data_IF_336494568735
#
_entry.id   IF_336494568735
#
_cell.length_a   1.000
_cell.length_b   1.000
_cell.length_c   1.000
_cell.angle_alpha   90.00
_cell.angle_beta   90.00
_cell.angle_gamma   90.00
#
_symmetry.space_group_name_H-M   'P 1'
#
loop_
_entity.id
_entity.type
_entity.pdbx_description
1 polymer ?
#
# COMPACT_ATOMS: atom_id res chain seq x y z
N UNK A 1 30.90 -5.68 -31.82
CA UNK A 1 30.41 -5.19 -33.32
C UNK A 1 29.01 -4.70 -33.69
N UNK A 2 29.28 -3.02 -33.24
CA UNK A 2 29.70 -2.55 -33.84
C UNK A 2 28.19 -1.56 -34.03
N UNK A 3 28.36 -0.25 -34.31
CA UNK A 3 29.11 0.67 -34.15
C UNK A 3 28.60 2.53 -33.62
N UNK A 4 28.79 3.19 -32.93
CA UNK A 4 28.52 4.81 -32.89
C UNK A 4 29.19 5.55 -33.51
N UNK A 5 28.46 6.57 -34.03
CA UNK A 5 29.50 7.83 -34.71
C UNK A 5 29.49 9.06 -34.17
N UNK A 6 30.47 9.30 -33.77
CA UNK A 6 30.63 10.86 -32.96
C UNK A 6 30.67 11.80 -34.52
N UNK A 7 30.57 12.69 -34.57
CA UNK A 7 30.82 13.90 -35.48
C UNK A 7 31.04 15.61 -34.73
N UNK A 8 32.67 15.05 -35.40
CA UNK A 8 33.47 16.94 -35.02
C UNK A 8 32.86 18.26 -35.25
N UNK A 9 33.06 19.04 -35.32
CA UNK A 9 33.27 20.16 -36.02
C UNK A 9 34.11 20.81 -37.27
N UNK A 10 34.00 21.83 -37.55
CA UNK A 10 35.04 22.94 -37.53
C UNK A 10 34.19 24.99 -37.57
N UNK A 11 34.87 25.17 -37.34
CA UNK A 11 35.03 26.63 -37.28
C UNK A 11 35.18 27.08 -38.93
N UNK A 12 34.24 28.43 -38.86
CA UNK A 12 34.74 29.59 -39.81
C UNK A 12 34.36 31.36 -39.63
N UNK A 13 35.79 31.55 -39.79
CA UNK A 13 35.87 33.20 -39.22
C UNK A 13 35.81 34.21 -40.77
N UNK A 14 35.27 35.22 -40.50
CA UNK A 14 34.77 36.10 -41.04
C UNK A 14 34.72 38.08 -40.94
N UNK A 15 35.65 38.69 -41.44
CA UNK A 15 36.07 40.03 -41.13
C UNK A 15 35.00 40.75 -42.24
N UNK A 16 34.65 41.56 -42.08
CA UNK A 16 33.51 42.85 -43.28
C UNK A 16 33.74 44.39 -42.55
N UNK A 17 33.46 45.20 -43.71
CA UNK A 17 34.17 46.26 -42.72
C UNK A 17 33.76 47.42 -42.98
N UNK A 18 33.79 48.93 -42.41
CA UNK A 18 33.68 50.07 -42.20
C UNK A 18 33.94 51.03 -43.73
N UNK A 19 32.70 52.29 -44.03
CA UNK A 19 33.09 52.97 -45.12
C UNK A 19 33.17 54.20 -44.00
N UNK A 20 34.48 55.08 -44.46
CA UNK A 20 34.73 56.68 -44.11
C UNK A 20 34.24 57.42 -44.82
N UNK A 21 33.80 58.61 -44.78
CA UNK A 21 33.36 60.30 -45.51
C UNK A 21 33.98 61.23 -44.95
N UNK A 22 35.15 61.57 -45.61
CA UNK A 22 35.30 62.74 -45.66
C UNK A 22 34.82 64.05 -46.51
N UNK A 23 34.77 64.99 -46.42
CA UNK A 23 35.57 65.86 -46.63
C UNK A 23 34.48 67.63 -45.98
N UNK A 24 35.28 68.64 -45.94
CA UNK A 24 36.09 70.07 -46.71
C UNK A 24 36.36 70.99 -46.38
N UNK A 25 37.00 71.82 -46.69
CA UNK A 25 38.29 72.89 -45.70
C UNK A 25 37.60 74.49 -46.07
N UNK A 26 38.24 75.32 -45.71
CA UNK A 26 38.55 76.33 -46.42
C UNK A 26 37.21 77.75 -45.60
N UNK A 27 37.83 78.69 -45.37
CA UNK A 27 38.59 79.72 -45.20
C UNK A 27 38.68 80.96 -44.74
N UNK A 28 39.51 81.50 -43.72
CA UNK A 28 40.03 82.85 -43.82
C UNK A 28 40.02 83.55 -42.21
N UNK A 29 40.95 84.61 -41.92
CA UNK A 29 41.16 85.30 -40.74
C UNK A 29 41.56 86.36 -40.56
N UNK A 30 41.37 86.87 -39.21
CA UNK A 30 41.61 87.95 -38.21
C UNK A 30 40.68 89.12 -38.32
N UNK A 31 40.19 89.79 -37.71
CA UNK A 31 40.57 91.00 -36.79
C UNK A 31 40.30 91.18 -35.35
N UNK A 32 41.25 91.55 -34.72
CA UNK A 32 41.35 91.87 -32.86
C UNK A 32 40.10 92.68 -32.18
N UNK A 33 39.95 92.48 -31.32
CA UNK A 33 39.83 93.75 -30.29
C UNK A 33 39.68 93.00 -28.78
N UNK A 34 40.73 93.62 -28.31
CA UNK A 34 40.93 93.41 -26.74
C UNK A 34 40.05 93.56 -25.40
N UNK A 35 39.71 92.96 -24.76
CA UNK A 35 38.94 93.50 -23.28
C UNK A 35 38.95 92.22 -22.46
N UNK A 36 39.95 92.46 -21.06
CA UNK A 36 39.57 92.23 -19.79
C UNK A 36 39.19 90.72 -19.63
N UNK A 37 40.05 90.07 -18.54
CA UNK A 37 39.69 89.59 -17.68
C UNK A 37 38.65 89.82 -16.37
N UNK A 38 38.84 88.83 -15.17
CA UNK A 38 38.53 86.90 -15.35
C UNK A 38 37.74 86.81 -14.61
N UNK A 39 37.57 85.44 -14.67
CA UNK A 39 36.87 84.14 -13.62
C UNK A 39 35.40 84.48 -14.24
N UNK A 40 34.55 83.33 -14.15
CA UNK A 40 34.69 82.20 -13.71
C UNK A 40 35.07 80.48 -14.03
N UNK A 41 35.72 79.91 -13.55
CA UNK A 41 36.35 78.57 -13.17
C UNK A 41 34.55 77.32 -13.46
N UNK A 42 33.92 77.00 -14.00
CA UNK A 42 33.02 76.28 -13.94
C UNK A 42 33.75 75.00 -14.48
N UNK A 43 34.77 74.38 -13.98
CA UNK A 43 35.35 72.98 -13.75
C UNK A 43 33.91 72.36 -13.51
N UNK A 44 33.23 72.06 -14.03
CA UNK A 44 31.95 71.01 -14.00
C UNK A 44 33.05 69.48 -14.02
N UNK A 45 32.86 69.11 -13.13
CA UNK A 45 33.23 67.32 -12.54
C UNK A 45 32.77 66.75 -13.49
N UNK A 46 32.84 66.25 -14.23
CA UNK A 46 31.91 65.05 -14.92
C UNK A 46 32.97 63.63 -14.57
N UNK A 47 32.17 63.17 -13.43
CA UNK A 47 32.64 62.24 -12.60
C UNK A 47 32.27 61.28 -11.36
N UNK A 48 31.49 62.28 -10.98
CA UNK A 48 30.62 62.10 -9.57
C UNK A 48 29.23 61.81 -9.37
N UNK A 49 28.63 62.64 -10.23
CA UNK A 49 27.02 62.56 -10.69
C UNK A 49 26.95 61.07 -11.54
N UNK A 50 27.53 61.06 -12.48
CA UNK A 50 27.19 59.72 -13.58
C UNK A 50 27.90 58.72 -12.73
N UNK A 51 29.18 58.51 -11.69
CA UNK A 51 29.29 57.50 -11.17
C UNK A 51 28.47 57.43 -9.58
N UNK A 52 27.58 58.25 -8.94
CA UNK A 52 26.57 57.95 -8.10
C UNK A 52 25.27 57.69 -8.43
N UNK A 53 25.04 57.97 -9.98
CA UNK A 53 24.15 57.19 -10.49
C UNK A 53 24.06 55.90 -11.09
N UNK A 54 25.42 55.63 -11.24
CA UNK A 54 25.80 53.80 -11.61
C UNK A 54 25.67 53.14 -10.43
N UNK A 55 25.88 53.77 -9.05
CA UNK A 55 26.28 53.32 -8.23
C UNK A 55 24.45 53.02 -7.39
N UNK A 56 23.86 53.76 -7.41
CA UNK A 56 22.49 54.16 -6.98
C UNK A 56 21.98 53.12 -8.08
N UNK A 57 22.41 53.10 -9.14
CA UNK A 57 21.25 51.51 -9.61
C UNK A 57 21.67 50.41 -9.65
N UNK A 58 23.41 49.98 -9.50
CA UNK A 58 23.60 48.99 -9.32
C UNK A 58 23.07 48.31 -7.85
N UNK A 59 23.01 49.14 -6.49
CA UNK A 59 22.43 48.93 -5.32
C UNK A 59 20.95 48.63 -5.41
N UNK A 60 20.20 49.46 -6.05
CA UNK A 60 19.10 49.11 -6.45
C UNK A 60 18.98 47.93 -7.43
N UNK A 61 19.59 47.32 -8.26
CA UNK A 61 19.99 46.01 -8.96
C UNK A 61 19.98 44.76 -8.15
N UNK A 62 20.75 44.93 -7.12
CA UNK A 62 21.24 44.01 -6.00
C UNK A 62 20.31 44.04 -5.08
N UNK A 63 19.30 44.80 -4.43
CA UNK A 63 18.05 44.90 -3.67
C UNK A 63 17.12 44.20 -4.53
N UNK A 64 16.97 44.26 -5.69
CA UNK A 64 15.85 43.38 -6.17
C UNK A 64 16.02 42.05 -7.09
N UNK A 65 17.33 42.28 -6.69
CA UNK A 65 18.14 40.89 -7.04
C UNK A 65 17.71 39.70 -6.02
N UNK A 66 18.35 40.53 -4.30
CA UNK A 66 17.98 39.76 -3.51
C UNK A 66 16.48 39.41 -3.00
N UNK A 67 15.75 40.82 -3.45
CA UNK A 67 14.37 40.54 -3.03
C UNK A 67 13.84 38.90 -4.16
N UNK A 68 14.16 39.12 -5.19
CA UNK A 68 13.78 37.94 -5.90
C UNK A 68 14.46 36.50 -5.56
N UNK A 69 15.68 36.59 -5.39
CA UNK A 69 16.36 35.56 -4.52
C UNK A 69 15.24 35.05 -3.42
N UNK A 70 15.20 36.01 -2.21
CA UNK A 70 14.16 35.57 -1.06
C UNK A 70 12.72 34.92 -1.91
N UNK A 71 12.12 35.78 -2.37
CA UNK A 71 10.85 35.26 -3.27
C UNK A 71 10.75 33.62 -3.39
N UNK A 72 12.19 33.73 -4.62
CA UNK A 72 12.51 32.12 -5.47
C UNK A 72 12.33 31.71 -3.96
N UNK A 73 13.33 31.59 -2.91
CA UNK A 73 13.77 30.63 -1.95
C UNK A 73 12.62 30.42 -1.08
N UNK A 74 11.72 31.22 -0.44
CA UNK A 74 10.44 31.34 0.40
C UNK A 74 9.45 30.22 -0.67
N UNK A 75 9.15 29.63 -1.81
CA UNK A 75 8.45 29.09 -2.40
C UNK A 75 8.61 27.78 -3.12
N UNK A 76 9.73 27.89 -3.79
CA UNK A 76 11.03 26.51 -4.40
C UNK A 76 11.95 25.76 -3.38
N UNK A 77 12.26 26.62 -2.32
CA UNK A 77 13.45 25.79 -1.41
C UNK A 77 12.54 25.98 0.14
N UNK A 78 11.88 25.88 0.34
CA UNK A 78 11.00 25.60 1.73
C UNK A 78 10.30 24.30 1.49
N UNK A 79 10.21 23.85 3.54
CA UNK A 79 9.71 22.97 3.80
C UNK A 79 8.46 21.80 3.08
N UNK A 80 7.60 22.85 2.29
CA UNK A 80 6.57 22.17 2.04
C UNK A 80 6.71 21.80 0.29
N UNK A 81 7.82 22.73 0.02
CA UNK A 81 8.48 22.56 -2.01
C UNK A 81 8.99 20.95 -1.81
N UNK A 82 9.89 20.12 -0.85
CA UNK A 82 10.30 18.98 -0.22
C UNK A 82 9.53 18.07 -0.58
N UNK A 83 8.03 18.25 0.45
CA UNK A 83 7.49 17.36 0.91
C UNK A 83 6.48 17.14 -0.33
N UNK A 84 6.17 18.17 -1.24
CA UNK A 84 5.02 18.10 -2.47
C UNK A 84 6.29 17.06 -3.53
N UNK A 85 7.62 17.40 -3.59
CA UNK A 85 8.62 16.78 -4.68
C UNK A 85 8.70 15.22 -3.83
N UNK A 86 8.58 14.76 -2.75
CA UNK A 86 8.42 14.10 -2.10
C UNK A 86 7.23 12.70 -2.67
N UNK A 87 5.69 14.15 -1.95
CA UNK A 87 4.83 13.47 -2.47
C UNK A 87 4.15 12.58 -3.95
N UNK A 88 5.00 13.52 -4.88
CA UNK A 88 5.16 13.40 -6.69
C UNK A 88 5.82 12.03 -6.48
N UNK A 89 7.11 11.35 -6.24
CA UNK A 89 7.60 10.17 -5.98
C UNK A 89 7.10 9.32 -5.31
N UNK A 90 6.36 9.57 -4.20
CA UNK A 90 5.71 8.65 -4.11
C UNK A 90 4.56 8.09 -5.18
N UNK A 91 4.11 9.00 -5.24
CA UNK A 91 2.49 9.06 -6.52
C UNK A 91 3.21 8.37 -7.52
N UNK A 92 4.11 8.54 -8.02
CA UNK A 92 4.82 8.15 -9.51
C UNK A 92 5.75 6.69 -9.16
N UNK A 93 5.21 5.82 -7.53
CA UNK A 93 6.12 4.56 -7.71
C UNK A 93 7.57 5.37 -7.80
N UNK A 94 8.57 6.01 -7.73
CA UNK A 94 9.75 6.41 -8.12
C UNK A 94 10.03 6.83 -6.65
N UNK A 95 10.38 5.29 -5.71
CA UNK A 95 11.27 4.81 -4.59
C UNK A 95 12.39 5.60 -4.16
N UNK A 96 12.98 5.43 -5.23
CA UNK A 96 14.70 5.86 -5.38
C UNK A 96 15.04 7.18 -5.42
N UNK A 97 14.02 8.16 -5.77
CA UNK A 97 13.37 9.84 -5.92
C UNK A 97 13.43 9.75 -5.08
N UNK A 98 12.14 9.31 -3.77
CA UNK A 98 11.87 9.99 -2.53
C UNK A 98 12.78 9.81 -2.03
N UNK A 99 13.68 8.27 -2.01
CA UNK A 99 14.71 8.67 -1.16
C UNK A 99 15.75 8.86 -0.70
N UNK A 100 15.82 9.41 -2.14
CA UNK A 100 17.06 10.95 -2.03
C UNK A 100 16.79 12.00 -1.55
N UNK A 101 15.69 12.31 -1.13
CA UNK A 101 15.30 13.62 -0.27
C UNK A 101 15.23 13.18 1.16
N UNK A 102 15.74 12.16 1.58
CA UNK A 102 16.31 11.56 3.12
C UNK A 102 17.36 11.91 3.07
N UNK A 103 17.74 12.12 4.42
CA UNK A 103 19.36 12.53 5.13
C UNK A 103 20.06 11.23 5.23
N UNK A 104 19.36 10.22 6.00
CA UNK A 104 19.34 8.94 5.98
C UNK A 104 18.94 8.12 6.02
N UNK A 105 18.47 6.40 5.43
CA UNK A 105 17.71 5.33 5.86
C UNK A 105 17.87 4.76 7.22
N UNK A 106 16.64 4.76 7.80
CA UNK A 106 16.58 3.52 9.40
C UNK A 106 17.67 2.10 8.74
N UNK A 107 18.17 2.01 10.23
CA UNK A 107 18.87 0.79 10.11
C UNK A 107 18.28 -0.79 9.72
N UNK A 108 16.92 -0.74 9.91
CA UNK A 108 16.02 -1.74 9.88
C UNK A 108 15.25 -2.24 8.19
N UNK A 109 15.51 -0.66 7.24
CA UNK A 109 15.40 -0.98 6.02
C UNK A 109 16.72 -1.12 5.26
N UNK A 110 17.57 -1.57 6.01
CA UNK A 110 18.71 -1.94 5.60
C UNK A 110 19.25 -3.35 5.52
N UNK A 111 18.99 -4.01 6.62
CA UNK A 111 19.42 -5.21 7.52
C UNK A 111 18.67 -6.70 6.37
N UNK A 112 18.00 -5.92 5.41
CA UNK A 112 16.66 -6.85 5.31
C UNK A 112 15.65 -7.82 5.92
N UNK A 113 15.64 -7.43 7.04
CA UNK A 113 14.90 -8.15 7.95
C UNK A 113 13.25 -7.85 8.08
N UNK A 114 12.99 -6.19 7.16
CA UNK A 114 11.88 -6.15 6.68
C UNK A 114 11.30 -6.12 5.44
N UNK A 115 10.13 -6.43 5.03
CA UNK A 115 10.35 -6.32 3.45
C UNK A 115 10.48 -4.98 2.98
N UNK A 116 10.66 -4.78 1.79
CA UNK A 116 10.77 -2.65 1.19
C UNK A 116 10.13 -3.04 0.27
N UNK A 117 9.37 -3.27 0.07
CA UNK A 117 7.90 -3.74 -0.86
C UNK A 117 7.32 -2.57 -1.37
N UNK A 118 7.14 -1.58 -0.14
CA UNK A 118 6.35 -0.43 0.07
C UNK A 118 6.89 0.30 -0.50
N UNK A 119 8.12 0.49 -0.94
CA UNK A 119 9.08 1.62 -0.77
C UNK A 119 9.57 1.91 -2.05
N UNK A 120 8.47 1.16 -3.13
CA UNK A 120 9.13 1.37 -4.68
C UNK A 120 8.18 0.67 -5.47
N UNK A 121 8.21 1.22 -6.96
CA UNK A 121 7.41 0.64 -7.82
C UNK A 121 5.66 0.58 -7.72
N UNK A 122 5.25 -0.24 -8.19
CA UNK A 122 3.68 -0.07 -8.25
C UNK A 122 3.05 -0.33 -6.82
N UNK A 123 3.38 -1.36 -6.03
CA UNK A 123 2.96 -1.18 -4.44
C UNK A 123 2.93 -0.01 -3.60
N UNK A 124 4.17 1.22 -4.02
CA UNK A 124 4.03 2.54 -3.70
C UNK A 124 3.16 3.49 -4.62
N UNK A 125 3.11 3.47 -5.71
CA UNK A 125 2.24 4.00 -6.32
C UNK A 125 0.74 3.63 -6.12
N UNK A 126 0.68 2.79 -5.88
CA UNK A 126 -0.76 1.98 -5.59
C UNK A 126 -1.21 2.69 -3.99
N UNK A 127 -0.61 2.83 -3.07
CA UNK A 127 -0.59 3.12 -2.13
C UNK A 127 -0.96 4.56 -2.28
N UNK A 128 -0.26 5.68 -3.34
CA UNK A 128 -0.64 6.94 -3.16
C UNK A 128 -2.01 7.27 -3.91
N UNK A 129 -2.69 5.99 -4.79
CA UNK A 129 -4.05 5.98 -5.40
C UNK A 129 -5.03 6.21 -4.64
N UNK A 130 -4.40 5.13 -3.19
CA UNK A 130 -5.54 4.75 -2.16
C UNK A 130 -5.73 6.23 -1.33
N UNK A 131 -4.91 6.96 -1.33
CA UNK A 131 -4.90 8.34 -1.28
C UNK A 131 -5.29 9.32 -1.47
N UNK A 132 -6.53 10.20 -0.86
CA UNK A 132 -7.85 10.84 -1.66
C UNK A 132 -6.93 12.54 -1.23
N UNK A 133 -7.32 13.52 -2.04
CA UNK A 133 -7.01 14.92 -1.73
C UNK A 133 -5.87 15.22 -0.77
N UNK A 134 -4.64 14.67 -1.03
CA UNK A 134 -3.19 15.08 -0.01
C UNK A 134 -3.20 16.55 -0.45
N UNK A 135 -2.83 17.37 1.20
CA UNK A 135 -2.55 18.68 1.20
C UNK A 135 -1.29 18.74 1.79
N UNK A 136 -0.76 19.45 1.38
CA UNK A 136 0.63 19.45 1.92
C UNK A 136 0.59 21.27 2.44
N UNK A 137 0.79 21.32 4.08
CA UNK A 137 1.49 22.69 4.65
C UNK A 137 2.40 22.52 5.19
N UNK A 138 2.92 23.86 5.42
CA UNK A 138 4.14 24.16 5.74
C UNK A 138 3.74 24.15 7.40
N UNK A 139 4.91 23.32 8.12
CA UNK A 139 4.27 23.94 9.86
C UNK A 139 5.97 24.55 10.06
N UNK A 140 6.53 24.70 11.43
CA UNK A 140 7.23 25.34 11.95
C UNK A 140 8.69 24.42 12.51
N UNK A 141 7.86 23.27 12.39
CA UNK A 141 9.00 22.14 12.19
C UNK A 141 9.14 21.14 10.96
N UNK A 142 8.50 21.58 10.02
CA UNK A 142 8.50 20.68 8.98
C UNK A 142 7.30 21.03 7.77
N UNK A 143 6.57 19.82 7.84
CA UNK A 143 5.30 19.82 6.74
C UNK A 143 4.40 18.89 6.95
N UNK A 144 3.38 19.09 6.72
CA UNK A 144 1.85 18.54 7.53
C UNK A 144 1.53 18.05 6.31
N UNK A 145 0.87 16.74 6.03
CA UNK A 145 0.41 15.96 4.90
C UNK A 145 -1.08 16.24 5.51
N UNK A 146 -2.58 16.26 5.19
CA UNK A 146 -3.73 16.57 5.15
C UNK A 146 -4.34 15.57 4.16
N UNK A 147 -5.14 14.59 4.22
CA UNK A 147 -5.08 13.29 3.54
C UNK A 147 -6.09 12.74 3.87
N UNK A 148 -7.33 11.31 2.84
CA UNK A 148 -8.23 10.84 3.20
C UNK A 148 -8.06 9.59 2.96
N UNK A 149 -8.17 8.42 3.14
CA UNK A 149 -8.35 7.29 3.01
C UNK A 149 -9.33 6.46 3.24
N UNK A 150 -10.27 5.93 2.61
CA UNK A 150 -11.43 5.06 2.67
C UNK A 150 -12.42 6.46 3.18
N UNK A 151 -13.11 6.02 4.41
CA UNK A 151 -13.75 7.02 5.02
C UNK A 151 -13.76 7.47 5.84
N UNK A 152 -12.17 7.77 6.12
CA UNK A 152 -11.06 8.79 7.32
C UNK A 152 -10.52 9.55 7.12
N UNK A 153 -10.35 10.67 7.50
CA UNK A 153 -9.24 12.03 7.36
C UNK A 153 -8.24 11.59 8.26
N UNK A 154 -7.08 11.84 7.84
CA UNK A 154 -5.59 11.58 8.82
C UNK A 154 -5.05 12.67 8.54
N UNK A 155 -4.00 13.25 9.31
CA UNK A 155 -3.37 14.27 9.72
C UNK A 155 -1.44 13.34 9.95
N UNK A 156 -0.62 13.38 9.23
CA UNK A 156 1.02 13.13 9.34
C UNK A 156 2.05 14.21 9.22
N UNK A 157 2.82 14.61 10.09
CA UNK A 157 3.82 15.56 10.16
C UNK A 157 5.03 14.43 9.51
N UNK A 158 5.68 15.26 8.55
CA UNK A 158 6.84 14.56 7.77
C UNK A 158 7.45 15.46 8.53
N UNK A 159 9.09 15.40 9.04
CA UNK A 159 10.03 16.12 9.87
C UNK A 159 10.88 16.67 8.43
N UNK A 160 11.23 17.21 8.64
CA UNK A 160 11.89 18.31 7.40
C UNK A 160 13.23 18.90 8.17
N UNK A 161 14.45 19.00 7.67
CA UNK A 161 15.29 19.49 8.31
C UNK A 161 16.57 20.32 7.07
N UNK A 162 16.67 21.47 7.63
CA UNK A 162 17.49 22.65 7.01
C UNK A 162 18.92 21.81 7.24
N UNK A 163 19.73 21.32 6.04
CA UNK A 163 21.09 21.03 5.94
C UNK A 163 21.84 21.65 5.06
N UNK A 164 21.69 22.83 4.92
CA UNK A 164 22.48 23.51 3.84
C UNK A 164 21.87 24.79 2.94
N UNK A 165 22.66 25.37 1.87
CA UNK A 165 22.58 26.73 1.35
C UNK A 165 23.15 26.44 -0.17
N UNK A 166 22.71 25.88 -1.54
CA UNK A 166 22.97 25.96 -2.39
C UNK A 166 23.24 26.60 -2.88
N UNK A 167 23.99 26.97 -3.83
CA UNK A 167 24.92 28.20 -4.46
C UNK A 167 25.13 29.37 -3.41
N UNK A 168 24.81 28.83 -1.95
CA UNK A 168 25.10 30.47 -1.36
C UNK A 168 23.76 31.20 -0.83
N UNK A 169 22.74 31.07 -1.69
CA UNK A 169 21.56 31.72 -1.28
C UNK A 169 20.01 30.89 -1.15
N UNK A 170 19.94 29.62 -1.67
CA UNK A 170 19.12 28.43 -1.69
C UNK A 170 19.16 27.41 -0.27
N UNK A 171 18.05 27.57 0.41
CA UNK A 171 17.88 26.12 1.26
C UNK A 171 17.98 25.04 0.81
N UNK A 172 18.98 24.17 1.08
CA UNK A 172 18.76 23.14 1.43
C UNK A 172 17.57 22.20 2.61
N UNK A 173 17.14 21.25 2.16
CA UNK A 173 15.97 20.50 3.24
C UNK A 173 16.13 18.50 2.82
N UNK A 174 16.32 17.95 4.07
CA UNK A 174 16.32 16.74 3.95
C UNK A 174 15.23 16.50 4.70
N UNK A 175 14.15 15.48 4.62
CA UNK A 175 12.91 14.47 5.16
C UNK A 175 14.30 13.46 6.15
N UNK A 176 14.38 13.46 7.38
CA UNK A 176 14.32 12.88 9.08
C UNK A 176 14.24 11.64 8.47
N UNK A 177 14.80 10.79 8.80
CA UNK A 177 14.68 9.02 8.85
C UNK A 177 13.68 8.70 9.04
N UNK A 178 12.46 9.11 10.32
CA UNK A 178 11.26 9.20 10.81
C UNK A 178 10.38 9.15 9.76
N UNK A 179 10.69 9.86 8.22
CA UNK A 179 9.31 9.52 7.56
C UNK A 179 9.74 8.33 6.26
N UNK A 180 10.23 7.25 6.77
CA UNK A 180 10.64 5.94 7.22
C UNK A 180 9.95 5.26 8.09
N UNK A 181 9.00 4.44 8.18
CA UNK A 181 8.83 3.17 9.44
C UNK A 181 8.48 2.21 8.72
N UNK A 182 8.15 0.95 10.03
CA UNK A 182 7.85 -0.49 9.34
C UNK A 182 6.41 -0.62 10.26
N UNK A 183 5.49 -1.32 9.69
CA UNK A 183 4.29 -2.13 10.75
C UNK A 183 4.65 -3.90 10.35
N UNK A 184 4.25 -4.47 11.27
CA UNK A 184 3.83 -5.80 11.31
C UNK A 184 2.46 -6.46 10.72
N UNK A 185 2.59 -6.81 9.72
CA UNK A 185 1.06 -7.95 9.42
C UNK A 185 0.66 -9.14 9.79
N UNK A 186 0.10 -9.50 10.95
CA UNK A 186 -0.19 -10.56 11.53
C UNK A 186 -1.43 -11.63 11.09
N UNK A 187 -1.22 -12.67 10.70
CA UNK A 187 -2.29 -13.26 10.07
C UNK A 187 -2.23 -15.03 10.71
N UNK A 188 -2.97 -14.79 12.33
CA UNK A 188 -3.75 -15.57 13.07
C UNK A 188 -3.94 -16.94 12.22
N UNK A 189 -3.17 -17.96 12.59
CA UNK A 189 -4.18 -19.73 12.05
C UNK A 189 -3.75 -19.65 10.42
N UNK A 190 -2.55 -18.98 9.60
CA UNK A 190 -1.95 -18.82 8.70
C UNK A 190 -1.48 -20.48 8.00
N UNK A 191 -1.10 -21.25 9.06
CA UNK A 191 -0.15 -22.45 9.00
C UNK A 191 -0.98 -23.09 9.31
N UNK A 192 -2.44 -22.91 9.77
CA UNK A 192 -3.68 -23.91 9.89
C UNK A 192 -4.51 -24.04 8.17
N UNK A 193 -4.76 -22.77 7.88
CA UNK A 193 -4.93 -22.54 6.66
C UNK A 193 -3.86 -22.76 4.97
N UNK A 194 -2.64 -23.27 5.36
CA UNK A 194 -1.99 -23.33 3.94
C UNK A 194 -1.51 -22.12 3.62
N UNK A 195 -1.59 -20.88 4.31
CA UNK A 195 -1.49 -19.72 4.01
C UNK A 195 0.09 -19.37 3.97
N UNK A 196 0.82 -19.25 3.01
CA UNK A 196 2.45 -18.95 3.06
C UNK A 196 2.23 -17.78 2.47
N UNK A 197 1.82 -16.56 2.13
CA UNK A 197 1.67 -15.47 1.62
C UNK A 197 0.27 -14.10 1.64
N UNK A 198 0.62 -12.96 1.70
CA UNK A 198 -0.23 -12.18 1.69
C UNK A 198 -0.32 -11.14 0.35
N UNK A 199 -1.38 -10.90 -0.35
CA UNK A 199 -1.20 -9.71 -0.90
C UNK A 199 -1.14 -8.55 -0.43
N UNK A 200 -0.09 -7.29 -0.38
CA UNK A 200 -0.09 -6.06 -0.60
C UNK A 200 -0.28 -5.20 -1.36
N UNK A 201 -1.17 -4.16 -1.74
CA UNK A 201 -1.49 -3.17 -2.67
C UNK A 201 -1.07 -4.42 -4.02
N UNK A 202 -1.59 -5.67 -4.01
CA UNK A 202 -1.32 -6.17 -5.08
C UNK A 202 -0.21 -6.90 -5.46
N UNK A 203 0.95 -7.16 -5.03
CA UNK A 203 1.66 -8.09 -4.80
C UNK A 203 1.90 -8.97 -4.02
N UNK A 204 2.58 -10.20 -4.20
CA UNK A 204 2.90 -10.78 -2.68
C UNK A 204 4.04 -11.25 -1.92
N UNK A 205 3.47 -10.92 -0.62
CA UNK A 205 4.61 -11.01 0.61
C UNK A 205 4.78 -12.04 1.31
N UNK A 206 5.73 -13.04 1.24
CA UNK A 206 6.16 -13.92 2.18
C UNK A 206 5.78 -14.08 3.49
N UNK A 207 5.25 -14.82 3.81
CA UNK A 207 4.69 -14.85 5.90
C UNK A 207 6.21 -15.58 6.31
N UNK A 208 6.65 -14.90 7.13
CA UNK A 208 7.50 -15.76 8.14
C UNK A 208 6.77 -16.38 9.07
N UNK A 209 6.58 -18.15 9.52
CA UNK A 209 5.67 -18.62 10.31
C UNK A 209 3.78 -17.90 9.68
N UNK A 210 3.56 -16.89 10.87
CA UNK A 210 2.43 -16.21 10.85
C UNK A 210 2.18 -14.47 10.48
N UNK A 211 3.96 -14.15 10.29
CA UNK A 211 3.72 -12.62 10.35
C UNK A 211 4.45 -12.55 8.92
N UNK A 212 4.14 -10.79 8.74
CA UNK A 212 5.39 -10.33 7.50
C UNK A 212 5.64 -9.09 8.33
N UNK A 213 6.70 -8.47 7.98
CA UNK A 213 6.94 -6.79 8.50
C UNK A 213 7.55 -6.21 7.31
N UNK A 214 6.65 -4.91 7.40
CA UNK A 214 6.45 -4.46 5.84
C UNK A 214 7.53 -2.73 6.56
N UNK A 215 8.60 -2.62 5.55
CA UNK A 215 9.08 -0.95 5.56
C UNK A 215 7.79 0.00 4.55
N UNK A 216 7.32 0.83 5.46
CA UNK A 216 6.69 2.10 4.57
C UNK A 216 7.13 3.49 5.00
N UNK A 217 6.86 3.70 3.48
CA UNK A 217 6.73 5.51 3.57
C UNK A 217 5.89 6.38 3.90
N UNK A 218 6.26 7.48 5.23
CA UNK A 218 4.69 8.16 5.21
C UNK A 218 4.57 9.29 4.58
N UNK A 219 3.43 9.03 4.47
CA UNK A 219 2.33 8.12 4.54
C UNK A 219 2.45 7.44 3.70
N UNK A 220 1.79 5.93 4.11
CA UNK A 220 1.34 4.81 2.96
C UNK A 220 -0.31 4.30 3.18
N UNK A 221 -0.47 4.03 2.31
CA UNK A 221 -1.89 2.74 2.62
C UNK A 221 -1.50 1.70 2.40
N UNK A 222 -1.92 1.10 2.79
CA UNK A 222 -1.91 -0.85 2.44
C UNK A 222 -2.96 -1.38 2.69
N UNK A 223 -3.38 -1.99 1.23
CA UNK A 223 -4.38 -2.76 1.32
C UNK A 223 -3.67 -4.32 1.50
N UNK A 224 -4.11 -4.92 1.93
CA UNK A 224 -3.71 -6.36 2.63
C UNK A 224 -4.63 -7.10 2.39
N UNK A 225 -4.65 -8.30 1.71
CA UNK A 225 -5.16 -9.51 1.39
C UNK A 225 -5.27 -11.02 1.20
N UNK A 226 -5.99 -11.84 1.69
CA UNK A 226 -6.00 -13.26 1.18
C UNK A 226 -7.05 -13.37 0.99
N UNK A 227 -6.79 -13.97 -0.87
CA UNK A 227 -7.56 -14.25 -1.69
C UNK A 227 -7.19 -15.76 -2.13
N UNK A 228 -7.45 -17.07 -1.38
CA UNK A 228 -6.97 -18.12 -2.02
C UNK A 228 -8.66 -19.34 -2.06
N UNK A 229 -8.10 -20.25 -2.19
CA UNK A 229 -9.70 -20.68 -2.74
C UNK A 229 -10.60 -21.67 -1.61
N UNK A 230 -9.51 -21.29 -0.61
CA UNK A 230 -10.39 -21.76 0.79
C UNK A 230 -10.68 -20.85 2.01
N UNK A 231 -9.64 -19.71 2.00
CA UNK A 231 -9.66 -18.65 2.70
C UNK A 231 -9.82 -17.38 2.31
N UNK A 232 -10.51 -16.49 2.75
CA UNK A 232 -10.34 -14.57 2.69
C UNK A 232 -10.24 -14.13 3.67
N UNK A 233 -9.83 -13.02 3.26
CA UNK A 233 -9.66 -11.67 4.26
C UNK A 233 -9.42 -10.77 3.83
N UNK A 234 -9.19 -9.54 4.45
CA UNK A 234 -8.87 -8.08 3.85
C UNK A 234 -9.19 -7.20 4.88
N UNK A 235 -7.98 -6.15 4.88
CA UNK A 235 -7.69 -5.37 5.63
C UNK A 235 -6.80 -4.22 5.18
N UNK A 236 -7.33 -2.72 5.73
CA UNK A 236 -6.63 -1.77 5.54
C UNK A 236 -5.84 -1.10 6.47
N UNK A 237 -4.60 -0.62 6.08
CA UNK A 237 -3.49 0.00 7.29
C UNK A 237 -3.49 1.26 6.33
N UNK A 238 -3.34 2.42 7.27
CA UNK A 238 -2.69 3.60 7.22
C UNK A 238 -1.63 3.68 7.79
N UNK A 239 -0.82 3.91 7.20
CA UNK A 239 1.14 4.16 8.02
C UNK A 239 1.15 5.53 8.08
N UNK A 240 1.10 6.60 9.01
CA UNK A 240 1.33 7.86 9.55
C UNK A 240 2.54 7.65 10.40
N UNK A 241 3.34 9.29 10.45
CA UNK A 241 4.21 9.27 11.65
C UNK A 241 4.19 8.81 13.16
N UNK A 242 5.11 7.83 13.79
CA UNK A 242 4.52 7.30 14.81
C UNK A 242 4.56 8.92 15.74
N UNK A 243 3.70 8.81 17.07
CA UNK A 243 3.62 9.48 18.17
C UNK A 243 4.93 10.00 19.10
N UNK A 244 5.91 10.19 19.22
CA UNK A 244 6.60 11.13 20.48
C UNK A 244 7.82 10.22 20.32
N UNK A 245 8.59 10.18 18.57
CA UNK A 245 10.30 9.53 18.46
C UNK A 245 10.68 7.80 18.99
N UNK A 246 9.48 7.50 19.56
CA UNK A 246 10.21 6.22 19.66
C UNK A 246 9.69 4.95 18.63
N UNK A 247 10.18 5.42 17.32
CA UNK A 247 10.09 4.52 16.52
C UNK A 247 10.19 2.61 16.72
N UNK A 248 10.34 2.37 18.07
CA UNK A 248 10.73 0.85 18.62
C UNK A 248 9.57 -0.10 18.78
N UNK A 249 7.88 0.39 18.89
CA UNK A 249 6.87 -0.28 18.74
C UNK A 249 6.12 -0.21 17.20
N UNK A 250 6.86 -1.01 16.60
CA UNK A 250 5.91 -1.25 15.49
C UNK A 250 4.51 -1.57 15.59
N UNK A 251 3.74 -0.84 14.36
CA UNK A 251 2.06 -0.99 14.80
C UNK A 251 1.49 -2.52 14.01
N UNK A 252 0.93 -3.24 14.79
CA UNK A 252 0.19 -4.50 14.67
C UNK A 252 -0.92 -4.25 13.55
N UNK A 253 -0.97 -4.68 12.78
CA UNK A 253 -2.33 -5.22 11.73
C UNK A 253 -2.71 -6.66 11.57
N UNK A 254 -3.67 -7.14 12.61
CA UNK A 254 -4.26 -8.15 12.70
C UNK A 254 -5.23 -8.59 11.84
N UNK A 255 -5.16 -9.79 10.74
CA UNK A 255 -5.62 -10.30 9.80
C UNK A 255 -6.96 -10.87 10.37
N UNK A 256 -8.24 -11.16 10.10
CA UNK A 256 -9.24 -12.01 10.43
C UNK A 256 -9.56 -12.59 9.03
N UNK A 257 -10.11 -13.66 8.72
CA UNK A 257 -9.77 -14.82 7.97
C UNK A 257 -10.97 -15.33 7.87
N UNK A 258 -11.66 -15.62 6.93
CA UNK A 258 -12.94 -15.99 6.89
C UNK A 258 -12.52 -17.39 6.02
N UNK A 259 -13.61 -18.51 5.92
CA UNK A 259 -14.10 -19.68 5.11
C UNK A 259 -14.08 -19.37 3.91
N UNK A 260 -13.93 -19.39 2.56
CA UNK A 260 -14.53 -19.41 1.37
C UNK A 260 -15.75 -19.77 0.91
N UNK A 261 -16.97 -19.06 0.33
CA UNK A 261 -17.84 -19.87 -0.23
C UNK A 261 -17.55 -21.22 -1.12
N UNK A 262 -16.31 -21.55 -1.88
CA UNK A 262 -15.82 -22.42 -2.13
C UNK A 262 -15.38 -24.19 -1.29
N UNK A 263 -14.89 -23.14 -0.18
CA UNK A 263 -14.33 -24.27 1.09
C UNK A 263 -16.03 -24.84 1.71
N UNK A 264 -17.12 -23.67 1.93
CA UNK A 264 -18.63 -24.22 2.30
C UNK A 264 -19.08 -25.24 1.21
N UNK A 265 -18.88 -25.12 0.26
CA UNK A 265 -19.38 -25.79 -0.84
C UNK A 265 -18.95 -27.15 -1.21
N UNK A 266 -17.63 -26.93 -0.75
CA UNK A 266 -16.74 -28.54 -0.90
C UNK A 266 -17.09 -29.29 0.34
N UNK A 267 -17.31 -28.74 1.36
CA UNK A 267 -17.62 -29.61 2.72
C UNK A 267 -19.27 -30.03 2.51
N UNK A 268 -19.78 -29.04 1.89
CA UNK A 268 -21.49 -29.93 1.68
C UNK A 268 -21.28 -30.65 0.48
N UNK A 269 -20.83 -30.72 -0.41
CA UNK A 269 -20.51 -31.94 -1.25
C UNK A 269 -19.90 -33.28 -0.68
N UNK A 270 -18.88 -33.08 0.35
CA UNK A 270 -18.48 -34.79 0.82
C UNK A 270 -19.66 -35.01 1.62
N UNK A 271 -20.02 -34.23 2.70
CA UNK A 271 -21.38 -34.49 3.77
C UNK A 271 -22.55 -34.99 2.47
N UNK A 272 -22.73 -34.61 1.27
CA UNK A 272 -24.26 -35.12 0.87
C UNK A 272 -23.65 -36.80 0.10
N UNK A 273 -22.38 -36.85 -0.06
CA UNK A 273 -21.45 -38.01 -1.09
C UNK A 273 -21.68 -39.28 0.82
N UNK A 274 -21.36 -38.35 2.32
CA UNK A 274 -21.31 -39.37 2.75
C UNK A 274 -22.17 -40.14 3.06
N UNK A 275 -23.66 -39.08 3.05
CA UNK A 275 -24.71 -39.49 3.52
C UNK A 275 -25.59 -40.66 2.44
N UNK A 276 -25.49 -40.19 1.09
CA UNK A 276 -25.79 -40.69 0.08
C UNK A 276 -25.20 -42.55 0.03
N UNK A 277 -24.06 -42.49 0.50
CA UNK A 277 -23.29 -43.57 0.85
C UNK A 277 -24.10 -44.96 2.24
N UNK A 278 -24.85 -43.92 3.06
CA UNK A 278 -25.63 -44.19 4.25
C UNK A 278 -27.02 -44.94 3.23
N UNK A 279 -27.41 -44.55 2.19
CA UNK A 279 -28.89 -44.80 1.95
C UNK A 279 -29.09 -45.86 1.59
N UNK A 280 -28.79 -47.13 2.66
CA UNK A 280 -28.79 -48.36 2.27
C UNK A 280 -30.06 -48.98 2.43
N UNK A 281 -30.27 -49.98 2.15
CA UNK A 281 -31.89 -51.18 2.31
C UNK A 281 -31.66 -51.62 3.45
N UNK A 282 -30.70 -51.35 4.18
CA UNK A 282 -31.13 -52.15 5.55
C UNK A 282 -31.28 -51.25 6.85
N UNK A 283 -31.44 -52.24 8.21
CA UNK A 283 -31.78 -51.34 9.16
C UNK A 283 -30.76 -51.25 10.16
N UNK A 284 -29.32 -51.54 9.73
CA UNK A 284 -27.62 -51.11 9.83
C UNK A 284 -26.54 -50.79 9.18
N UNK A 285 -26.97 -49.52 8.44
CA UNK A 285 -26.18 -49.10 6.91
C UNK A 285 -24.59 -49.78 7.30
N UNK A 286 -23.88 -50.19 7.30
CA UNK A 286 -22.52 -50.52 6.90
C UNK A 286 -21.94 -48.85 6.57
N UNK A 287 -20.75 -48.57 7.36
CA UNK A 287 -19.88 -47.33 7.29
C UNK A 287 -21.11 -45.85 8.10
N UNK A 288 -21.62 -46.23 8.52
CA UNK A 288 -22.46 -44.97 9.17
C UNK A 288 -22.66 -44.91 10.52
N UNK A 289 -23.25 -44.00 11.19
CA UNK A 289 -23.32 -43.73 12.61
C UNK A 289 -24.57 -44.54 13.11
N UNK A 290 -25.43 -44.77 12.55
CA UNK A 290 -26.98 -44.94 12.53
C UNK A 290 -27.22 -46.91 12.47
N UNK A 291 -27.99 -46.55 13.32
CA UNK A 291 -28.53 -48.30 13.20
C UNK A 291 -29.91 -48.23 14.13
N UNK A 292 -30.43 -49.20 13.31
CA UNK A 292 -32.12 -49.12 15.22
C UNK A 292 -32.47 -50.67 14.84
N UNK A 293 -33.07 -51.19 15.28
CA UNK A 293 -33.41 -52.60 15.35
C UNK A 293 -35.36 -53.00 15.63
N UNK A 294 -35.79 -54.02 15.38
CA UNK A 294 -37.47 -53.84 15.51
C UNK A 294 -37.55 -55.46 16.01
N UNK A 295 -38.34 -55.62 16.63
CA UNK A 295 -38.84 -57.31 17.22
C UNK A 295 -39.98 -58.08 16.02
N UNK A 296 -40.22 -57.08 15.15
CA UNK A 296 -41.23 -57.34 13.53
C UNK A 296 -40.33 -57.84 12.44
N UNK A 297 -41.08 -58.27 12.07
CA UNK A 297 -40.43 -59.14 10.75
C UNK A 297 -40.57 -58.14 9.74
N UNK A 298 -39.32 -56.90 9.17
CA UNK A 298 -38.98 -56.06 8.24
C UNK A 298 -39.03 -56.98 6.44
N UNK A 299 -39.94 -56.03 5.88
CA UNK A 299 -39.65 -56.35 4.40
C UNK A 299 -38.64 -55.21 3.88
N UNK A 300 -37.57 -55.68 3.62
CA UNK A 300 -36.24 -55.13 3.04
C UNK A 300 -35.98 -54.22 2.13
N UNK A 301 -37.24 -54.12 1.24
CA UNK A 301 -37.29 -52.98 -0.19
C UNK A 301 -38.10 -52.08 0.23
N UNK A 302 -38.61 -51.85 1.71
CA UNK A 302 -39.28 -50.37 2.11
C UNK A 302 -38.70 -49.55 3.07
N UNK A 303 -37.72 -50.16 3.32
CA UNK A 303 -36.22 -49.51 4.72
C UNK A 303 -35.78 -48.66 3.79
N UNK A 304 -35.84 -46.92 3.81
CA UNK A 304 -35.52 -45.83 3.39
C UNK A 304 -34.85 -44.78 4.80
N UNK A 305 -33.59 -44.29 4.51
CA UNK A 305 -33.23 -43.43 5.47
C UNK A 305 -33.06 -42.13 4.98
N UNK A 306 -33.74 -41.30 5.53
CA UNK A 306 -33.24 -40.00 5.44
C UNK A 306 -32.50 -39.16 6.46
N UNK A 307 -31.36 -38.42 5.53
CA UNK A 307 -29.95 -37.56 6.76
C UNK A 307 -30.53 -35.99 6.50
N UNK A 308 -29.89 -35.53 7.80
CA UNK A 308 -30.09 -34.03 7.72
C UNK A 308 -29.69 -33.61 6.07
N UNK A 309 -29.82 -32.57 5.73
CA UNK A 309 -29.19 -31.65 4.65
C UNK A 309 -27.96 -31.09 4.64
N UNK A 310 -26.53 -30.85 3.88
CA UNK A 310 -25.48 -30.40 4.32
C UNK A 310 -25.62 -29.21 4.08
N UNK A 311 -26.55 -28.53 3.70
CA UNK A 311 -26.90 -27.01 4.30
C UNK A 311 -27.06 -26.53 5.92
N UNK A 312 -27.19 -27.95 6.94
CA UNK A 312 -26.74 -27.70 8.16
C UNK A 312 -25.66 -27.87 8.76
N UNK A 313 -25.10 -27.54 7.96
CA UNK A 313 -23.94 -27.00 8.29
C UNK A 313 -22.73 -26.37 7.90
N UNK A 314 -22.19 -25.54 9.04
CA UNK A 314 -21.81 -24.10 8.66
C UNK A 314 -20.00 -24.15 8.65
N UNK A 315 -19.43 -24.12 8.14
CA UNK A 315 -18.03 -23.74 8.02
C UNK A 315 -17.15 -22.44 8.28
N UNK A 316 -16.90 -22.29 9.22
CA UNK A 316 -15.88 -21.35 9.72
C UNK A 316 -14.72 -21.82 9.84
N UNK A 317 -13.90 -20.77 9.84
CA UNK A 317 -12.42 -20.62 9.96
C UNK A 317 -11.90 -18.95 11.27
N UNK A 318 -10.80 -19.69 11.65
CA UNK A 318 -10.27 -18.48 12.83
C UNK A 318 -8.47 -18.83 13.14
N UNK A 319 -8.45 -17.93 13.85
CA UNK A 319 -7.25 -18.10 15.06
C UNK A 319 -6.48 -20.13 15.13
N UNK A 320 -7.93 -20.53 15.71
CA UNK A 320 -7.60 -21.98 15.83
C UNK A 320 -7.77 -22.62 15.00
N UNK A 321 -8.38 -22.24 14.16
CA UNK A 321 -8.26 -23.08 12.65
C UNK A 321 -9.75 -23.21 12.27
N UNK A 322 -10.08 -24.32 11.52
CA UNK A 322 -11.54 -24.40 10.67
C UNK A 322 -12.22 -25.21 11.94
N UNK A 323 -13.52 -24.69 11.84
CA UNK A 323 -14.87 -24.64 13.19
C UNK A 323 -15.54 -25.11 11.85
N UNK A 324 -16.84 -26.80 12.56
CA UNK A 324 -17.62 -26.59 11.55
C UNK A 324 -18.96 -26.60 12.84
N UNK A 325 -20.26 -25.89 13.01
CA UNK A 325 -21.05 -25.76 13.58
C UNK A 325 -22.53 -26.18 12.88
N UNK A 326 -23.11 -27.19 13.61
CA UNK A 326 -24.81 -27.60 13.34
C UNK A 326 -25.17 -28.03 14.27
N UNK A 327 -26.79 -28.39 13.94
CA UNK A 327 -27.92 -28.81 15.06
C UNK A 327 -27.48 -29.78 15.37
N UNK A 328 -28.73 -30.28 16.37
CA UNK A 328 -28.59 -32.08 16.61
C UNK A 328 -28.87 -32.97 15.73
N UNK A 329 -27.82 -34.02 15.44
CA UNK A 329 -28.48 -34.72 13.94
C UNK A 329 -29.10 -36.05 14.59
N UNK A 330 -30.00 -35.93 13.51
CA UNK A 330 -30.92 -37.15 13.44
C UNK A 330 -31.00 -37.91 12.19
N UNK A 331 -31.22 -38.65 12.05
CA UNK A 331 -31.34 -39.49 10.72
C UNK A 331 -33.05 -40.23 11.25
N UNK A 332 -34.01 -40.38 9.92
CA UNK A 332 -35.36 -41.07 10.25
C UNK A 332 -35.46 -41.99 9.28
N UNK A 333 -35.53 -43.51 9.88
CA UNK A 333 -35.36 -44.58 9.66
C UNK A 333 -37.13 -44.77 9.03
N UNK A 334 -37.48 -45.23 8.24
CA UNK A 334 -38.96 -45.86 7.67
C UNK A 334 -38.97 -47.23 7.11
N UNK A 335 -40.02 -48.06 7.70
CA UNK A 335 -39.44 -49.44 6.74
C UNK A 335 -40.98 -49.90 7.42
N UNK A 336 -41.93 -51.06 6.63
CA UNK A 336 -43.21 -51.53 6.74
C UNK A 336 -42.27 -53.00 7.32
N UNK A 337 -42.92 -53.33 8.77
CA UNK A 337 -42.79 -54.23 9.42
C UNK A 337 -44.03 -55.21 8.99
N UNK A 338 -44.08 -56.55 9.40
CA UNK A 338 -45.32 -57.53 10.11
C UNK A 338 -44.70 -58.05 11.35
N UNK A 339 -46.14 -57.34 12.28
CA UNK A 339 -45.88 -57.28 13.76
C UNK A 339 -46.04 -58.86 13.71
N UNK A 340 -44.79 -59.42 14.41
CA UNK A 340 -44.47 -60.91 14.85
C UNK A 340 -45.53 -61.85 15.33
N UNK A 341 -46.68 -61.52 16.16
CA UNK A 341 -47.46 -62.51 16.88
C UNK A 341 -48.62 -61.83 16.54
N UNK A 342 -49.11 -60.93 15.85
CA UNK A 342 -49.91 -60.86 14.86
C UNK A 342 -50.88 -60.85 13.59
N UNK A 343 -49.31 -60.78 12.93
CA UNK A 343 -49.28 -60.81 11.43
C UNK A 343 -49.95 -59.35 11.06
N UNK A 344 -50.32 -58.41 11.67
CA UNK A 344 -50.14 -57.46 11.09
C UNK A 344 -49.53 -56.13 10.44
N UNK A 345 -49.90 -55.72 9.14
CA UNK A 345 -49.05 -54.77 8.54
C UNK A 345 -48.96 -53.13 9.45
N UNK A 346 -46.98 -53.14 9.81
CA UNK A 346 -47.02 -51.76 9.92
C UNK A 346 -46.29 -51.14 9.33
N UNK A 347 -46.59 -49.86 9.78
CA UNK A 347 -44.99 -48.59 8.88
C UNK A 347 -44.46 -47.97 10.48
N UNK A 348 -43.40 -48.16 10.34
CA UNK A 348 -43.11 -47.73 11.33
C UNK A 348 -41.84 -46.82 10.94
N UNK A 349 -41.15 -45.59 11.97
CA UNK A 349 -40.47 -44.19 11.80
C UNK A 349 -39.88 -44.51 12.59
N UNK A 350 -38.45 -44.40 12.96
CA UNK A 350 -37.41 -44.05 14.16
C UNK A 350 -36.49 -42.96 13.74
N UNK A 351 -36.84 -42.05 14.90
CA UNK A 351 -35.65 -41.02 14.90
C UNK A 351 -34.47 -41.50 15.37
N UNK A 352 -33.28 -41.75 15.14
CA UNK A 352 -31.83 -41.99 15.49
C UNK A 352 -31.01 -41.03 15.37
N UNK A 353 -30.88 -40.34 16.83
CA UNK A 353 -29.43 -39.35 16.52
C UNK A 353 -28.16 -40.07 16.78
N UNK A 354 -27.34 -38.96 15.98
CA UNK A 354 -25.79 -39.56 15.80
C UNK A 354 -25.36 -38.33 16.04
N UNK A 355 -23.63 -38.59 16.19
CA UNK A 355 -22.84 -37.28 15.72
C UNK A 355 -21.30 -37.97 14.88
N UNK A 356 -20.83 -36.65 14.48
CA UNK A 356 -20.03 -37.03 13.30
C UNK A 356 -18.60 -36.28 13.93
N UNK A 357 -17.63 -37.09 13.78
CA UNK A 357 -16.58 -36.20 13.96
C UNK A 357 -15.92 -36.01 12.54
N UNK A 358 -15.74 -34.54 12.15
CA UNK A 358 -15.63 -34.12 10.54
C UNK A 358 -14.41 -33.36 11.29
N UNK A 359 -13.00 -33.51 10.36
CA UNK A 359 -11.74 -32.76 10.50
C UNK A 359 -11.80 -32.20 9.39
N UNK A 360 -11.16 -30.84 9.00
CA UNK A 360 -10.66 -29.98 7.99
C UNK A 360 -9.27 -29.88 8.04
N UNK A 361 -8.56 -29.59 6.65
CA UNK A 361 -7.75 -29.65 6.42
C UNK A 361 -7.34 -28.87 5.23
N UNK A 362 -6.75 -27.48 5.32
CA UNK A 362 -6.22 -27.27 3.71
C UNK A 362 -4.15 -27.80 3.17
N UNK A 363 -4.20 -28.08 2.10
CA UNK A 363 -2.70 -28.59 1.77
C UNK A 363 -3.17 -27.68 0.10
N UNK A 364 -2.70 -26.68 -0.14
CA UNK A 364 -2.32 -26.36 -1.55
C UNK A 364 -3.35 -25.74 -1.97
N UNK A 365 -3.75 -26.76 -2.79
CA UNK A 365 -5.04 -26.94 -3.71
C UNK A 365 -6.29 -27.91 -3.24
N UNK A 366 -6.33 -28.59 -1.93
CA UNK A 366 -6.63 -29.71 -1.81
C UNK A 366 -7.43 -29.18 -0.39
N UNK A 367 -8.70 -28.86 -0.38
CA UNK A 367 -9.30 -28.84 0.60
C UNK A 367 -9.83 -30.84 1.69
N UNK A 368 -9.02 -30.88 2.58
CA UNK A 368 -9.13 -32.14 2.58
C UNK A 368 -10.48 -32.32 3.85
N UNK A 369 -11.56 -33.05 4.10
CA UNK A 369 -12.59 -33.19 4.50
C UNK A 369 -12.53 -34.77 5.35
N UNK A 370 -12.72 -35.06 6.57
CA UNK A 370 -12.39 -36.44 7.01
C UNK A 370 -13.79 -36.72 7.50
N UNK A 371 -14.77 -37.63 7.31
CA UNK A 371 -16.03 -37.45 7.87
C UNK A 371 -15.75 -38.87 8.97
N UNK A 372 -15.95 -39.02 10.33
CA UNK A 372 -16.14 -40.34 10.80
C UNK A 372 -17.47 -40.31 11.47
N UNK A 373 -18.00 -41.11 11.47
CA UNK A 373 -19.65 -41.26 12.20
C UNK A 373 -19.32 -42.25 13.61
N UNK A 374 -19.61 -41.74 14.54
CA UNK A 374 -19.57 -42.40 15.71
C UNK A 374 -21.55 -42.33 16.78
N UNK A 375 -21.45 -43.94 16.78
CA UNK A 375 -22.88 -44.15 17.49
C UNK A 375 -22.97 -43.20 19.24
N UNK A 376 -23.74 -42.53 19.84
CA UNK A 376 -23.51 -42.38 21.17
C UNK A 376 -23.70 -43.03 22.24
#
# INVERSE_FOLDING_TARGET
MSDIPQHSSPRHTGHGPVPNLSADADEHPDFVHERSAPEDDQTSRPGIVAVAGWAVGLVVAAVATVVAVWQVNEHFYAPDATAETYWDALSAGEGAEALSLFESVPEFAQNGEVDNLLLTGAPLSRSAELIESAEVAETGDGAEFSFTAGEDTYTTELPVTHTGTSWGFFDDWEIASAGITWFEVDVPGARQGGIGQVQVNGEPVNLDEETAQLSAYVPTVAEISIDTQWLTGATTHVVTAADGGDAASAERVTMELEASEEAAQRLEEELAAYFDDCDQQVLMPAGCPVGTTTPHRVDPDTISWNFPEAEEFSLTFDAEGWEITHNELVAEASFDAIHHHTGEQLNETEQVPFDLDIQIGASGDDLVVSINGTTP
#
